data_IF_103723584559
#
_entry.id   IF_103723584559
#
_cell.length_a   1.000
_cell.length_b   1.000
_cell.length_c   1.000
_cell.angle_alpha   90.00
_cell.angle_beta   90.00
_cell.angle_gamma   90.00
#
_symmetry.space_group_name_H-M   'P 1'
#
loop_
_entity.id
_entity.type
_entity.pdbx_description
1 polymer ?
#
# COMPACT_ATOMS: atom_id res chain seq x y z
N UNK A 1 14.94 21.80 -6.38
CA UNK A 1 15.15 20.40 -6.91
C UNK A 1 14.66 19.29 -5.82
N UNK A 2 13.71 18.44 -6.65
CA UNK A 2 12.56 17.86 -6.56
C UNK A 2 13.26 16.36 -5.79
N UNK A 3 13.99 16.76 -4.26
CA UNK A 3 14.32 15.15 -3.68
C UNK A 3 13.12 14.15 -3.18
N UNK A 4 12.32 14.09 -3.37
CA UNK A 4 11.50 13.50 -3.51
C UNK A 4 11.56 12.19 -4.80
N UNK A 5 11.75 13.25 -5.98
CA UNK A 5 11.84 11.91 -7.21
C UNK A 5 13.01 11.02 -7.13
N UNK A 6 13.85 11.63 -6.27
CA UNK A 6 15.00 10.50 -5.85
C UNK A 6 14.79 9.55 -4.95
N UNK A 7 13.98 10.24 -3.65
CA UNK A 7 13.76 9.52 -2.45
C UNK A 7 12.20 9.00 -1.93
N UNK A 8 12.39 8.19 -0.68
CA UNK A 8 10.78 7.86 -0.67
C UNK A 8 10.61 9.47 0.35
N UNK A 9 8.50 9.39 -0.01
CA UNK A 9 8.48 10.88 1.27
C UNK A 9 7.35 10.09 2.06
N UNK A 10 7.77 10.02 3.58
CA UNK A 10 7.24 9.95 4.67
C UNK A 10 8.26 9.87 5.53
N UNK A 11 7.58 11.05 6.84
CA UNK A 11 7.98 11.40 7.76
C UNK A 11 9.12 10.54 8.86
N UNK A 12 10.26 11.32 9.48
CA UNK A 12 11.29 9.95 9.92
C UNK A 12 11.27 9.73 11.05
N UNK A 13 11.95 8.70 11.64
CA UNK A 13 12.37 8.12 13.48
C UNK A 13 12.25 9.41 14.41
N UNK A 14 11.41 9.07 15.31
CA UNK A 14 11.59 9.85 16.77
C UNK A 14 13.10 10.04 17.14
N UNK A 15 13.93 11.02 17.57
CA UNK A 15 15.23 11.26 18.17
C UNK A 15 15.64 9.88 19.45
N UNK A 16 16.64 9.93 19.21
CA UNK A 16 17.01 8.85 20.41
C UNK A 16 16.51 9.06 21.34
N UNK A 17 15.39 8.10 21.38
CA UNK A 17 14.43 8.25 23.29
C UNK A 17 14.75 6.81 23.83
N UNK A 18 14.80 7.17 25.15
CA UNK A 18 15.60 6.20 25.94
C UNK A 18 14.23 4.91 25.91
N UNK A 19 14.31 3.30 26.42
CA UNK A 19 13.87 2.59 26.48
C UNK A 19 12.62 2.65 27.42
N UNK A 20 12.89 3.94 28.49
CA UNK A 20 11.57 4.20 29.18
C UNK A 20 10.35 5.04 28.78
N UNK A 21 11.29 6.20 28.14
CA UNK A 21 10.43 6.91 26.82
C UNK A 21 9.73 6.24 25.89
N UNK A 22 10.04 5.04 25.45
CA UNK A 22 9.53 4.76 24.57
C UNK A 22 8.59 3.65 24.86
N UNK A 23 8.61 2.70 26.05
CA UNK A 23 7.44 1.80 26.73
C UNK A 23 6.48 3.26 27.39
N UNK A 24 6.53 4.55 27.78
CA UNK A 24 5.60 5.31 28.10
C UNK A 24 4.89 5.98 27.00
N UNK A 25 5.84 5.86 25.57
CA UNK A 25 4.94 6.32 24.73
C UNK A 25 4.28 5.21 24.12
N UNK A 26 4.36 3.89 23.88
CA UNK A 26 3.69 2.61 23.77
C UNK A 26 2.52 2.30 25.06
N UNK A 27 2.77 2.11 26.12
CA UNK A 27 1.90 1.73 27.40
C UNK A 27 1.06 2.80 28.04
N UNK A 28 0.94 3.99 27.61
CA UNK A 28 0.35 4.95 28.11
C UNK A 28 -0.48 5.74 27.02
N UNK A 29 -1.59 6.13 27.03
CA UNK A 29 -2.73 6.61 25.44
C UNK A 29 -1.87 8.07 25.49
N UNK A 30 -0.85 8.44 25.50
CA UNK A 30 0.13 9.23 25.33
C UNK A 30 0.57 9.00 23.73
N UNK A 31 0.81 7.74 23.37
CA UNK A 31 1.49 7.64 21.91
C UNK A 31 0.46 7.29 20.82
N UNK A 32 -0.96 6.96 21.45
CA UNK A 32 -1.99 7.40 20.48
C UNK A 32 -2.44 8.31 20.21
N UNK A 33 -2.35 9.56 21.67
CA UNK A 33 -2.86 11.02 21.49
C UNK A 33 -1.52 11.56 20.57
N UNK A 34 -0.39 11.52 20.76
CA UNK A 34 1.03 12.37 19.82
C UNK A 34 0.41 11.74 18.38
N UNK A 35 0.36 10.26 18.08
CA UNK A 35 0.32 9.83 16.25
C UNK A 35 -1.20 10.37 15.96
N UNK A 36 -2.55 10.63 17.17
CA UNK A 36 -3.67 11.28 16.13
C UNK A 36 -3.09 13.02 15.99
N UNK A 37 -2.41 13.31 16.82
CA UNK A 37 -2.02 14.90 16.92
C UNK A 37 -1.07 15.10 15.75
N UNK A 38 0.12 14.57 16.00
CA UNK A 38 1.22 14.49 14.69
C UNK A 38 1.03 13.95 13.85
N UNK A 39 -0.01 12.93 13.22
CA UNK A 39 -0.06 12.17 12.36
C UNK A 39 1.20 12.02 11.86
N UNK A 40 1.96 11.22 12.48
CA UNK A 40 3.42 10.27 12.07
C UNK A 40 2.91 9.10 11.26
N UNK A 41 3.59 9.39 10.36
CA UNK A 41 3.82 7.98 8.98
C UNK A 41 4.66 6.69 9.37
N UNK A 42 5.50 6.90 10.28
CA UNK A 42 6.50 5.89 10.56
C UNK A 42 7.14 6.02 11.74
N UNK A 43 7.21 4.30 12.59
CA UNK A 43 7.19 3.95 14.10
C UNK A 43 8.33 3.39 13.83
N UNK A 44 9.97 3.37 14.65
CA UNK A 44 10.40 2.58 14.42
C UNK A 44 11.21 1.80 15.92
N UNK A 45 10.19 0.78 16.67
CA UNK A 45 10.82 0.03 17.53
C UNK A 45 11.71 -0.82 17.64
N UNK A 46 12.75 -0.89 19.47
CA UNK A 46 13.34 -1.48 19.88
C UNK A 46 12.61 -2.87 20.04
N UNK A 47 12.98 -4.00 19.83
CA UNK A 47 12.43 -5.00 20.25
C UNK A 47 10.60 -5.59 20.12
N UNK A 48 9.98 -4.49 19.78
CA UNK A 48 8.48 -5.31 19.80
C UNK A 48 8.22 -6.56 18.77
N UNK A 49 7.37 -7.54 19.52
CA UNK A 49 6.91 -8.43 18.36
C UNK A 49 8.17 -9.61 18.51
N UNK A 50 9.19 -9.17 18.89
CA UNK A 50 9.77 -10.44 19.33
C UNK A 50 9.55 -11.31 19.91
N UNK A 51 8.74 -11.45 20.99
CA UNK A 51 7.64 -12.61 20.60
C UNK A 51 6.34 -12.05 20.70
N UNK A 52 5.49 -12.99 19.69
CA UNK A 52 3.97 -12.18 18.91
C UNK A 52 3.00 -12.37 20.17
N UNK A 53 3.04 -12.83 21.79
CA UNK A 53 1.90 -12.48 22.09
C UNK A 53 2.37 -11.48 23.54
N UNK A 54 3.03 -10.70 23.56
CA UNK A 54 3.39 -9.33 24.37
C UNK A 54 2.17 -8.06 24.27
N UNK A 55 2.04 -7.80 25.16
CA UNK A 55 1.69 -6.40 25.60
C UNK A 55 1.85 -5.48 24.62
N UNK A 56 3.27 -5.11 24.37
CA UNK A 56 4.16 -4.38 23.95
C UNK A 56 3.82 -4.86 22.48
N UNK A 57 3.49 -5.68 21.63
CA UNK A 57 3.20 -6.30 20.28
C UNK A 57 1.77 -5.71 20.12
N UNK A 58 0.68 -6.03 20.72
CA UNK A 58 -0.64 -5.27 20.66
C UNK A 58 -0.79 -3.76 20.28
N UNK A 59 0.08 -2.88 21.90
CA UNK A 59 -0.02 -2.28 21.25
C UNK A 59 0.72 -1.48 20.55
N UNK A 60 1.85 -2.15 20.12
CA UNK A 60 2.40 -1.64 18.79
C UNK A 60 1.62 -1.84 17.42
N UNK A 61 0.85 -2.92 17.20
CA UNK A 61 0.31 -3.00 16.21
C UNK A 61 -1.16 -2.34 16.29
N UNK A 62 -1.58 -1.64 17.37
CA UNK A 62 -2.94 -0.52 17.63
C UNK A 62 -2.23 0.59 16.96
N UNK A 63 -1.02 1.08 17.51
CA UNK A 63 -0.19 2.26 17.47
C UNK A 63 0.18 2.36 15.26
N UNK A 64 0.42 1.33 15.09
CA UNK A 64 0.85 1.32 14.11
C UNK A 64 -0.11 1.52 12.95
N UNK A 65 -1.51 1.00 13.46
CA UNK A 65 -2.84 0.95 12.53
C UNK A 65 -3.37 2.20 12.49
N UNK A 66 -2.93 3.10 14.11
CA UNK A 66 -3.56 4.64 13.86
C UNK A 66 -2.26 5.53 12.95
N UNK A 67 -1.38 5.31 12.51
CA UNK A 67 -0.43 5.89 12.04
C UNK A 67 -0.44 6.35 10.70
N UNK A 68 -0.59 7.36 9.83
CA UNK A 68 -0.24 7.81 8.63
C UNK A 68 -1.73 7.66 8.10
N UNK A 69 -1.30 7.18 6.79
CA UNK A 69 -2.74 6.49 5.90
C UNK A 69 -2.73 5.37 6.01
N UNK A 70 -3.96 4.41 6.32
CA UNK A 70 -3.90 3.35 6.38
C UNK A 70 -5.44 2.77 5.57
N UNK A 71 -5.06 2.28 4.72
CA UNK A 71 -6.02 1.98 3.35
C UNK A 71 -7.14 0.53 3.49
N UNK A 72 -8.13 0.24 3.91
CA UNK A 72 -8.62 -1.05 3.75
C UNK A 72 -9.70 -1.25 2.44
N UNK A 73 -9.52 -2.19 1.74
CA UNK A 73 -10.19 -2.99 0.98
C UNK A 73 -11.94 -3.33 1.64
N UNK A 74 -12.88 -2.47 0.95
CA UNK A 74 -14.16 -2.99 1.80
C UNK A 74 -14.77 -3.39 1.13
N UNK A 75 -14.72 -3.68 -0.33
CA UNK A 75 -15.26 -4.43 -1.16
C UNK A 75 -14.75 -4.53 -2.41
N UNK A 76 -14.18 -5.64 -3.91
CA UNK A 76 -14.18 -5.66 -4.55
C UNK A 76 -15.32 -6.47 -5.55
N UNK A 77 -15.68 -5.92 -6.83
CA UNK A 77 -16.66 -6.04 -7.84
C UNK A 77 -15.97 -6.35 -8.92
N UNK A 78 -15.61 -7.30 -9.63
CA UNK A 78 -15.67 -7.26 -10.94
C UNK A 78 -15.60 -8.73 -11.85
N UNK A 79 -16.05 -9.09 -13.30
CA UNK A 79 -16.59 -10.11 -13.63
C UNK A 79 -15.42 -11.26 -13.82
N UNK A 80 -15.75 -12.02 -13.52
CA UNK A 80 -14.48 -13.58 -13.09
C UNK A 80 -14.50 -14.42 -14.50
N UNK A 81 -15.88 -14.22 -15.49
CA UNK A 81 -15.62 -14.25 -16.70
C UNK A 81 -15.74 -12.91 -17.93
N UNK A 82 -14.46 -12.93 -18.72
CA UNK A 82 -14.71 -12.28 -19.56
C UNK A 82 -14.45 -12.58 -21.22
N UNK A 83 -14.87 -11.91 -22.35
CA UNK A 83 -14.82 -12.58 -23.17
C UNK A 83 -13.63 -11.53 -24.15
N UNK A 84 -12.86 -12.24 -24.93
CA UNK A 84 -11.92 -11.80 -25.80
C UNK A 84 -12.99 -10.19 -26.61
N UNK A 85 -11.82 -8.91 -26.06
CA UNK A 85 -12.41 -7.86 -26.98
C UNK A 85 -13.45 -7.06 -25.70
N UNK A 86 -13.96 -8.03 -24.46
CA UNK A 86 -14.76 -6.87 -23.78
C UNK A 86 -13.52 -6.13 -22.82
N UNK A 87 -14.27 -4.98 -22.07
CA UNK A 87 -13.50 -4.10 -21.18
C UNK A 87 -13.37 -4.89 -19.92
N UNK A 88 -12.71 -5.07 -19.06
CA UNK A 88 -12.40 -5.93 -17.83
C UNK A 88 -13.03 -4.41 -16.95
N UNK A 89 -14.28 -4.50 -16.37
CA UNK A 89 -14.76 -3.63 -15.53
C UNK A 89 -14.31 -3.72 -14.14
N UNK A 90 -13.47 -3.18 -12.98
CA UNK A 90 -13.56 -3.19 -11.59
C UNK A 90 -14.10 -2.08 -10.59
N UNK A 91 -15.12 -2.21 -9.59
CA UNK A 91 -15.40 -1.55 -8.38
C UNK A 91 -14.55 -1.55 -7.21
N UNK A 92 -13.98 -1.40 -6.79
CA UNK A 92 -13.14 -1.25 -5.67
C UNK A 92 -13.21 -0.15 -4.81
N UNK A 93 -14.12 -0.98 -3.42
CA UNK A 93 -14.43 0.37 -2.25
C UNK A 93 -13.42 0.36 -1.49
N UNK A 94 -12.64 1.45 -0.79
CA UNK A 94 -11.70 1.53 -0.14
C UNK A 94 -12.07 2.47 1.11
N UNK A 95 -11.69 2.40 2.01
CA UNK A 95 -11.67 3.25 3.26
C UNK A 95 -10.30 3.60 3.80
N UNK A 96 -10.30 4.52 4.05
CA UNK A 96 -8.83 5.24 5.03
C UNK A 96 -8.84 5.09 6.46
N UNK A 97 -8.35 3.63 6.93
CA UNK A 97 -9.03 3.73 8.88
C UNK A 97 -7.80 4.27 9.80
N UNK A 98 -7.12 4.87 8.65
CA UNK A 98 -5.99 5.75 9.94
C UNK A 98 -6.62 7.03 9.65
N UNK A 99 -5.30 7.80 10.54
CA UNK A 99 -5.80 8.63 10.86
C UNK A 99 -5.23 10.50 10.28
N UNK A 100 -4.66 10.12 9.07
CA UNK A 100 -4.44 11.19 8.25
C UNK A 100 -4.35 10.93 6.55
N UNK A 101 -4.85 11.92 6.06
CA UNK A 101 -4.52 11.66 4.40
C UNK A 101 -3.98 11.47 3.80
N UNK A 102 -3.02 11.05 2.61
CA UNK A 102 -1.94 11.01 2.08
C UNK A 102 -1.67 12.84 1.55
N UNK A 103 -0.59 13.16 2.23
CA UNK A 103 -0.52 14.69 1.66
C UNK A 103 -0.01 14.89 -0.02
N UNK A 104 0.41 13.84 -0.51
CA UNK A 104 0.42 13.67 -1.90
C UNK A 104 -0.14 13.19 -2.70
N UNK A 105 -0.41 12.92 -4.08
CA UNK A 105 -0.99 12.05 -4.61
C UNK A 105 -0.07 10.59 -5.17
N UNK A 106 -0.62 9.93 -4.37
CA UNK A 106 0.53 8.69 -4.88
C UNK A 106 -0.55 7.71 -5.83
N UNK A 107 0.14 7.27 -6.82
CA UNK A 107 -0.28 6.64 -8.03
C UNK A 107 -0.98 5.15 -7.69
N UNK A 108 -2.65 5.50 -7.80
CA UNK A 108 -3.82 3.89 -7.68
C UNK A 108 -3.36 2.67 -8.42
N UNK A 109 -3.04 1.56 -8.58
CA UNK A 109 -2.68 1.51 -10.07
C UNK A 109 -3.59 -0.20 -9.90
N UNK A 110 -3.85 -0.81 -10.61
CA UNK A 110 -4.44 -2.14 -10.94
C UNK A 110 -3.28 -3.22 -12.33
N UNK A 111 -3.17 -4.03 -11.40
CA UNK A 111 -2.24 -4.68 -12.02
C UNK A 111 -2.95 -5.80 -12.74
N UNK A 112 -2.81 -6.72 -14.40
CA UNK A 112 -3.25 -7.92 -14.21
C UNK A 112 -1.98 -9.03 -14.21
N UNK A 113 -2.41 -10.06 -13.43
CA UNK A 113 -0.85 -10.60 -13.62
C UNK A 113 -1.37 -12.23 -13.88
N UNK A 114 -0.30 -13.25 -14.60
CA UNK A 114 -0.88 -14.27 -14.63
C UNK A 114 -1.32 -15.64 -13.79
N UNK A 115 -1.54 -16.65 -14.06
CA UNK A 115 -1.98 -17.77 -13.18
C UNK A 115 -0.56 -17.58 -12.21
N UNK A 116 0.67 -17.56 -12.68
CA UNK A 116 1.57 -18.13 -11.85
C UNK A 116 2.15 -16.24 -11.16
N UNK A 117 1.11 -15.56 -11.00
CA UNK A 117 1.43 -14.21 -10.36
C UNK A 117 2.57 -13.55 -11.53
N UNK A 118 2.77 -13.32 -12.36
CA UNK A 118 3.69 -12.55 -12.84
C UNK A 118 3.17 -11.30 -13.55
N UNK A 119 3.40 -10.58 -13.21
CA UNK A 119 2.48 -8.89 -13.86
C UNK A 119 2.90 -8.98 -15.17
N UNK A 120 1.44 -8.64 -15.96
CA UNK A 120 1.79 -8.72 -17.45
C UNK A 120 1.60 -7.04 -17.99
N UNK A 121 0.69 -6.52 -17.06
CA UNK A 121 -0.24 -5.30 -17.79
C UNK A 121 -0.28 -4.88 -16.28
N UNK A 122 -0.21 -3.23 -16.42
CA UNK A 122 -0.29 -2.35 -15.11
C UNK A 122 -1.78 -0.86 -15.71
N UNK A 123 -2.27 -1.11 -14.95
CA UNK A 123 -3.24 0.20 -15.73
C UNK A 123 -3.32 1.25 -14.41
N UNK A 124 -2.69 2.25 -14.15
CA UNK A 124 -3.17 3.79 -13.70
C UNK A 124 -4.60 4.31 -13.77
N UNK A 125 -4.70 4.60 -12.31
CA UNK A 125 -5.98 5.30 -12.37
C UNK A 125 -5.88 6.96 -12.12
N UNK A 126 -7.14 7.39 -12.83
CA UNK A 126 -6.95 9.30 -12.29
C UNK A 126 -7.69 9.47 -10.76
N UNK A 127 -6.97 8.83 -9.88
CA UNK A 127 -8.06 8.54 -8.04
C UNK A 127 -6.69 9.64 -7.46
N UNK A 128 -7.27 9.82 -6.90
CA UNK A 128 -6.16 11.19 -5.90
C UNK A 128 -6.64 10.79 -4.59
N UNK A 129 -4.88 9.86 -4.03
CA UNK A 129 -5.02 9.39 -2.70
C UNK A 129 -4.83 10.34 -1.39
N UNK A 130 -5.27 11.84 -1.77
CA UNK A 130 -5.51 12.93 -1.19
C UNK A 130 -6.78 13.09 -0.55
N UNK A 131 -7.40 12.75 -1.84
CA UNK A 131 -9.32 12.81 -1.37
C UNK A 131 -9.27 11.86 -0.77
N UNK A 132 -8.97 10.67 -0.23
CA UNK A 132 -9.29 9.49 0.73
C UNK A 132 -9.27 10.23 2.09
N UNK A 133 -9.65 10.99 2.85
CA UNK A 133 -9.80 11.17 3.88
C UNK A 133 -10.22 9.83 5.10
N UNK A 134 -9.39 10.26 6.22
CA UNK A 134 -9.83 9.46 7.44
C UNK A 134 -11.60 9.09 7.30
N UNK A 135 -11.93 8.07 7.61
CA UNK A 135 -13.31 7.48 7.55
C UNK A 135 -13.63 7.16 6.48
N UNK A 136 -13.23 8.10 5.80
CA UNK A 136 -13.87 7.89 4.17
C UNK A 136 -14.39 6.65 3.57
N UNK A 137 -15.73 6.26 2.81
CA UNK A 137 -15.21 5.56 2.02
C UNK A 137 -15.60 6.06 0.63
N UNK A 138 -14.62 5.41 0.22
CA UNK A 138 -14.59 5.49 -1.36
C UNK A 138 -14.64 4.49 -2.31
N UNK A 139 -15.27 5.10 -4.04
CA UNK A 139 -15.37 3.73 -4.94
C UNK A 139 -14.80 4.30 -5.68
N UNK A 140 -13.64 3.25 -6.38
CA UNK A 140 -13.37 3.23 -7.62
C UNK A 140 -13.76 2.58 -8.56
N UNK A 141 -14.38 3.17 -9.84
CA UNK A 141 -15.00 2.60 -10.91
C UNK A 141 -13.73 2.38 -11.81
N UNK A 142 -12.94 1.37 -12.32
CA UNK A 142 -12.35 1.55 -13.85
C UNK A 142 -12.75 0.22 -14.65
N UNK A 143 -12.66 1.20 -15.87
CA UNK A 143 -12.91 0.31 -16.96
C UNK A 143 -11.90 0.26 -18.04
N UNK A 144 -11.33 -1.20 -18.23
CA UNK A 144 -9.85 -1.23 -19.10
C UNK A 144 -10.15 -1.93 -20.26
N UNK A 145 -9.19 -1.78 -21.44
CA UNK A 145 -9.00 -3.16 -22.48
C UNK A 145 -8.13 -4.25 -21.69
N UNK A 146 -8.19 -5.49 -22.23
CA UNK A 146 -7.55 -6.64 -21.77
C UNK A 146 -7.07 -6.94 -23.52
N UNK A 147 -7.04 -6.03 -24.26
CA UNK A 147 -6.52 -6.33 -25.63
C UNK A 147 -5.42 -6.99 -25.33
N UNK A 148 -4.39 -7.70 -26.44
CA UNK A 148 -3.85 -8.56 -26.45
C UNK A 148 -3.41 -9.07 -25.16
N UNK A 149 -3.99 -10.15 -24.19
CA UNK A 149 -4.06 -11.01 -23.66
C UNK A 149 -4.85 -12.08 -24.34
N UNK A 150 -4.08 -13.18 -24.21
CA UNK A 150 -4.56 -14.39 -24.59
C UNK A 150 -5.65 -15.04 -23.94
N UNK A 151 -6.63 -16.17 -24.01
CA UNK A 151 -7.38 -16.85 -23.16
C UNK A 151 -6.73 -17.25 -22.30
N UNK A 152 -7.16 -17.56 -21.24
CA UNK A 152 -6.57 -18.27 -19.89
C UNK A 152 -7.06 -17.28 -18.62
N UNK A 153 -6.67 -18.21 -17.41
CA UNK A 153 -6.96 -17.54 -16.01
C UNK A 153 -5.85 -16.45 -15.77
N UNK A 154 -6.45 -15.13 -15.07
CA UNK A 154 -5.42 -14.22 -14.57
C UNK A 154 -5.69 -13.93 -13.31
N UNK A 155 -5.21 -12.98 -12.82
CA UNK A 155 -5.05 -12.22 -11.11
C UNK A 155 -5.32 -10.92 -11.24
N UNK A 156 -6.45 -10.45 -10.57
CA UNK A 156 -6.48 -8.48 -10.45
C UNK A 156 -5.20 -8.34 -9.15
N UNK A 157 -4.80 -7.46 -9.03
CA UNK A 157 -3.97 -6.77 -8.00
C UNK A 157 -4.23 -5.22 -8.14
N UNK A 158 -4.64 -5.18 -6.96
CA UNK A 158 -4.10 -3.40 -6.43
C UNK A 158 -2.74 -3.29 -5.87
N UNK A 159 -2.02 -1.80 -5.88
CA UNK A 159 -1.75 -1.13 -5.20
C UNK A 159 -1.77 0.61 -5.42
N UNK A 160 -1.21 1.34 -3.73
CA UNK A 160 -0.85 2.77 -4.29
C UNK A 160 0.40 2.81 -3.70
N UNK A 161 0.89 3.52 -4.70
CA UNK A 161 2.77 3.42 -5.05
C UNK A 161 2.84 5.13 -5.20
N UNK A 162 4.41 5.18 -4.87
CA UNK A 162 4.76 6.30 -5.14
C UNK A 162 4.99 6.65 -6.43
N UNK A 163 4.99 8.01 -6.93
CA UNK A 163 5.19 8.57 -7.97
C UNK A 163 6.28 8.42 -8.51
N UNK A 164 6.41 7.62 -9.65
CA UNK A 164 8.21 7.21 -10.35
C UNK A 164 8.92 6.03 -9.31
N UNK A 165 8.79 5.42 -8.64
CA UNK A 165 8.99 4.49 -7.56
C UNK A 165 9.42 3.25 -8.86
N UNK A 166 8.90 3.37 -10.06
CA UNK A 166 9.05 2.15 -10.99
C UNK A 166 9.87 2.35 -11.96
N UNK A 167 10.27 3.87 -12.04
CA UNK A 167 11.35 4.71 -12.87
C UNK A 167 13.10 4.13 -12.36
N UNK A 168 14.00 3.58 -13.76
CA UNK A 168 15.33 3.62 -13.17
C UNK A 168 15.59 4.57 -12.16
N UNK A 169 16.15 4.64 -10.96
CA UNK A 169 17.07 5.71 -10.54
C UNK A 169 18.16 5.73 -10.13
N UNK A 170 19.02 6.82 -10.49
CA UNK A 170 20.89 6.68 -10.48
C UNK A 170 20.93 6.76 -8.72
N UNK A 171 20.78 6.44 -7.90
CA UNK A 171 20.74 6.05 -6.41
C UNK A 171 20.13 4.90 -5.85
N UNK A 172 20.42 3.61 -5.52
CA UNK A 172 19.70 3.00 -4.30
C UNK A 172 19.62 3.74 -3.17
N UNK A 173 18.75 3.94 -2.44
CA UNK A 173 18.34 4.43 -1.21
C UNK A 173 18.48 3.17 -0.70
N UNK A 174 19.38 2.81 0.40
CA UNK A 174 19.16 1.24 1.41
C UNK A 174 17.91 1.43 1.77
N UNK A 175 17.02 1.68 1.52
CA UNK A 175 15.65 2.01 2.23
C UNK A 175 15.13 0.75 2.13
N UNK A 176 13.68 0.31 2.81
CA UNK A 176 12.87 -0.82 2.11
C UNK A 176 12.07 -0.42 1.37
N UNK A 177 11.80 -0.97 0.22
CA UNK A 177 10.96 -1.33 -1.42
C UNK A 177 9.79 -0.49 -0.38
N UNK A 178 8.98 -1.11 1.04
CA UNK A 178 7.77 -1.01 1.60
C UNK A 178 7.42 0.30 1.30
N UNK A 179 8.47 1.36 1.84
CA UNK A 179 8.56 3.10 1.94
C UNK A 179 7.79 3.53 0.24
N UNK A 180 7.66 2.32 -0.57
CA UNK A 180 7.24 2.78 -2.11
C UNK A 180 5.92 2.42 -2.23
N UNK A 181 5.45 1.85 -1.61
CA UNK A 181 3.91 1.27 -1.93
C UNK A 181 3.86 1.29 -0.47
N UNK A 182 1.85 0.94 -0.55
CA UNK A 182 1.04 0.93 0.12
C UNK A 182 0.44 -0.73 0.42
N UNK A 183 0.20 -1.35 1.14
CA UNK A 183 -0.41 -2.47 1.12
C UNK A 183 -1.81 -2.31 1.63
N UNK A 184 -2.91 -2.59 1.32
CA UNK A 184 -4.18 -2.99 2.25
C UNK A 184 -4.14 -3.80 3.56
N UNK A 185 -4.67 -3.14 4.27
CA UNK A 185 -4.93 -3.49 5.56
C UNK A 185 -5.52 -4.75 5.73
N UNK A 186 -6.11 -5.14 5.00
CA UNK A 186 -6.99 -6.46 5.24
C UNK A 186 -6.32 -7.76 4.88
N UNK A 187 -6.48 -8.79 5.26
CA UNK A 187 -5.99 -9.87 4.87
C UNK A 187 -6.12 -10.93 3.36
N UNK A 188 -5.43 -10.30 2.67
CA UNK A 188 -5.62 -10.44 1.34
C UNK A 188 -4.14 -10.85 1.04
N UNK A 189 -4.14 -12.14 -0.21
CA UNK A 189 -2.46 -12.39 -0.62
C UNK A 189 -2.08 -11.49 -0.96
N UNK A 190 -0.95 -11.09 -0.74
CA UNK A 190 0.35 -10.38 -1.32
C UNK A 190 1.12 -10.73 -1.84
N UNK A 191 1.67 -9.85 -2.79
CA UNK A 191 2.80 -10.09 -3.71
C UNK A 191 4.37 -9.12 -2.96
N UNK A 192 5.16 -9.51 -2.51
CA UNK A 192 5.94 -8.32 -1.71
C UNK A 192 6.50 -7.42 -3.22
N UNK A 193 7.10 -6.19 -2.81
CA UNK A 193 7.54 -5.13 -3.50
C UNK A 193 9.03 -5.50 -2.95
N UNK A 194 9.75 -5.54 -4.47
CA UNK A 194 11.26 -5.48 -4.29
C UNK A 194 11.63 -4.79 -5.19
N UNK A 195 13.12 -4.36 -5.07
CA UNK A 195 13.70 -3.32 -5.90
C UNK A 195 14.66 -4.19 -6.64
N UNK A 196 14.24 -3.86 -7.87
CA UNK A 196 15.25 -5.38 -9.38
C UNK A 196 16.57 -4.65 -9.38
N UNK A 197 17.30 -5.02 -10.33
CA UNK A 197 18.98 -4.86 -10.85
C UNK A 197 19.19 -3.27 -11.20
N UNK A 198 17.81 -2.52 -11.59
CA UNK A 198 17.72 -1.32 -12.27
C UNK A 198 17.47 -0.46 -11.09
N UNK A 199 17.07 -0.71 -10.12
CA UNK A 199 16.32 0.00 -8.56
C UNK A 199 15.48 0.77 -9.04
N UNK A 200 14.45 -0.19 -10.06
CA UNK A 200 13.06 -0.28 -10.00
C UNK A 200 11.97 -1.18 -9.15
N UNK A 201 11.12 -0.32 -8.71
CA UNK A 201 10.03 -1.72 -7.64
C UNK A 201 9.28 -2.38 -8.61
N UNK A 202 9.48 -3.59 -8.25
CA UNK A 202 8.40 -4.46 -8.64
C UNK A 202 7.85 -5.19 -7.44
N UNK A 203 6.58 -5.87 -7.36
CA UNK A 203 6.22 -5.68 -6.85
C UNK A 203 4.83 -5.34 -6.28
N UNK A 204 4.78 -5.82 -4.83
CA UNK A 204 3.85 -4.52 -3.73
C UNK A 204 2.36 -5.11 -4.80
N UNK A 205 1.97 -6.19 -4.61
CA UNK A 205 0.22 -6.17 -5.01
C UNK A 205 -0.43 -6.82 -4.08
N UNK A 206 -1.76 -6.24 -3.47
CA UNK A 206 -2.80 -6.90 -2.68
C UNK A 206 -3.55 -7.58 -3.85
N UNK A 207 -3.52 -8.86 -3.99
CA UNK A 207 -4.52 -9.60 -4.43
C UNK A 207 -5.99 -9.24 -4.39
N UNK A 208 -6.60 -9.21 -5.17
CA UNK A 208 -7.78 -8.83 -5.53
C UNK A 208 -8.78 -9.98 -5.67
N UNK A 209 -8.20 -10.90 -6.61
CA UNK A 209 -9.27 -12.25 -7.09
C UNK A 209 -8.50 -12.51 -8.40
N UNK A 210 -9.45 -13.58 -8.72
CA UNK A 210 -8.82 -14.22 -10.51
C UNK A 210 -10.80 -14.11 -11.25
N UNK A 211 -9.70 -14.02 -12.56
CA UNK A 211 -10.65 -14.01 -13.50
C UNK A 211 -10.01 -15.06 -14.68
N UNK A 212 -11.34 -14.92 -15.40
CA UNK A 212 -10.98 -16.06 -16.54
C UNK A 212 -11.18 -14.83 -18.30
N UNK A 213 -10.21 -15.50 -19.29
CA UNK A 213 -10.26 -15.02 -20.50
C UNK A 213 -11.29 -16.12 -21.59
N UNK A 214 -11.96 -15.50 -21.95
CA UNK A 214 -12.53 -17.14 -22.82
C UNK A 214 -12.70 -16.83 -24.18
#
# INVERSE_FOLDING_TARGET
MNKWIEGSIGGEYPPQISENEFNQIYLTGLGETMIKKGHYSTMKVINACENESDELCEVFMKLHRLMGYNYQIEKCRFQERILIDELLSIELEITNIGVAPMYYDWDIEFGILSNEKKLLKVFETDYKTSSILPGDNIIFKVKKSLAKLLKGKYNIGVRIVQPNSQNEKSDVWKLDSRNTYILFSNEVEVISGYWDSQNALKGGWSILGEFDIE
#
